data_IF_877403169868
#
_entry.id   IF_877403169868
#
_cell.length_a   1.000
_cell.length_b   1.000
_cell.length_c   1.000
_cell.angle_alpha   90.00
_cell.angle_beta   90.00
_cell.angle_gamma   90.00
#
_symmetry.space_group_name_H-M   'P 1'
#
loop_
_entity.id
_entity.type
_entity.pdbx_description
1 polymer ?
#
# COMPACT_ATOMS: atom_id res chain seq x y z
N UNK A 1 0.72 25.22 -21.14
CA UNK A 1 0.77 23.46 -21.06
C UNK A 1 -0.47 23.07 -21.65
N UNK A 2 -0.08 22.02 -22.48
CA UNK A 2 -1.01 21.37 -23.71
C UNK A 2 -1.80 19.93 -22.48
N UNK A 3 -3.07 20.30 -22.21
CA UNK A 3 -3.31 19.24 -21.01
C UNK A 3 -4.13 18.25 -21.54
N UNK A 4 -4.28 17.94 -23.09
CA UNK A 4 -4.31 16.91 -23.77
C UNK A 4 -2.76 15.85 -24.28
N UNK A 5 -1.78 16.53 -23.86
CA UNK A 5 -0.30 16.40 -24.22
C UNK A 5 -0.58 14.83 -22.82
N UNK A 6 -0.34 15.88 -21.56
CA UNK A 6 -0.13 15.07 -20.45
C UNK A 6 -1.40 13.81 -20.15
N UNK A 7 -3.00 14.08 -20.77
CA UNK A 7 -4.29 13.17 -20.48
C UNK A 7 -3.39 12.00 -21.32
N UNK A 8 -3.22 12.33 -22.89
CA UNK A 8 -2.32 11.17 -23.05
C UNK A 8 -1.22 10.16 -22.67
N UNK A 9 -0.30 11.17 -22.60
CA UNK A 9 1.31 10.74 -21.59
C UNK A 9 0.41 9.33 -20.78
N UNK A 10 -0.62 10.02 -19.84
CA UNK A 10 -0.94 9.32 -18.43
C UNK A 10 -1.91 8.63 -18.86
N UNK A 11 -2.73 8.03 -19.86
CA UNK A 11 -3.41 6.78 -19.84
C UNK A 11 -2.48 5.80 -20.70
N UNK A 12 -1.76 6.15 -21.83
CA UNK A 12 -0.43 5.19 -22.27
C UNK A 12 0.23 4.72 -21.28
N UNK A 13 1.21 5.48 -20.50
CA UNK A 13 1.70 4.84 -19.23
C UNK A 13 1.09 4.28 -18.17
N UNK A 14 0.00 4.48 -17.43
CA UNK A 14 -1.36 3.58 -17.16
C UNK A 14 -1.42 2.15 -17.93
N UNK A 15 -1.40 2.13 -19.25
CA UNK A 15 -2.00 0.95 -19.99
C UNK A 15 -0.59 0.49 -19.89
N UNK A 16 0.41 0.61 -19.87
CA UNK A 16 1.32 -0.34 -19.87
C UNK A 16 1.93 -0.70 -18.57
N UNK A 17 1.39 0.16 -17.47
CA UNK A 17 1.84 -0.17 -15.84
C UNK A 17 1.23 -1.46 -15.96
N UNK A 18 -0.34 -0.99 -15.76
CA UNK A 18 -1.10 -2.35 -15.24
C UNK A 18 -0.78 -4.06 -15.74
N UNK A 19 -0.48 -4.12 -16.83
CA UNK A 19 -0.45 -5.41 -17.02
C UNK A 19 1.48 -5.55 -16.63
N UNK A 20 2.01 -4.67 -16.53
CA UNK A 20 3.71 -4.47 -16.00
C UNK A 20 3.43 -4.90 -14.05
N UNK A 21 2.28 -4.68 -14.02
CA UNK A 21 1.97 -4.81 -12.34
C UNK A 21 1.68 -6.14 -11.98
N UNK A 22 1.44 -6.98 -12.72
CA UNK A 22 1.23 -8.39 -12.75
C UNK A 22 3.09 -9.11 -12.35
N UNK A 23 3.39 -8.85 -12.86
CA UNK A 23 4.92 -9.09 -12.86
C UNK A 23 5.93 -8.81 -11.82
N UNK A 24 5.53 -7.21 -11.54
CA UNK A 24 5.92 -6.37 -10.05
C UNK A 24 5.43 -7.36 -9.15
N UNK A 25 4.21 -7.07 -9.03
CA UNK A 25 3.00 -7.17 -7.66
C UNK A 25 4.00 -8.47 -6.83
N UNK A 26 4.27 -9.56 -7.42
CA UNK A 26 4.87 -10.59 -6.29
C UNK A 26 6.41 -9.94 -5.89
N UNK A 27 7.07 -9.20 -6.48
CA UNK A 27 8.35 -8.56 -5.98
C UNK A 27 8.18 -7.21 -4.92
N UNK A 28 6.75 -6.74 -4.79
CA UNK A 28 6.26 -5.81 -4.47
C UNK A 28 6.01 -6.18 -2.62
N UNK A 29 4.71 -7.36 -3.17
CA UNK A 29 4.46 -8.19 -1.99
C UNK A 29 5.52 -8.99 -1.13
N UNK A 30 6.34 -9.25 -1.53
CA UNK A 30 7.60 -9.88 -0.85
C UNK A 30 8.61 -8.94 -0.31
N UNK A 31 8.83 -7.46 -0.57
CA UNK A 31 9.01 -6.18 -0.16
C UNK A 31 8.11 -5.80 1.03
N UNK A 32 6.90 -6.27 0.82
CA UNK A 32 5.77 -5.32 1.83
C UNK A 32 6.19 -6.68 2.93
N UNK A 33 6.22 -7.72 2.70
CA UNK A 33 5.98 -8.67 3.63
C UNK A 33 7.30 -8.58 4.48
N UNK A 34 8.62 -7.91 3.77
CA UNK A 34 9.98 -8.58 4.97
C UNK A 34 9.45 -7.05 5.54
N UNK A 35 8.93 -5.76 5.32
CA UNK A 35 8.66 -4.65 5.88
C UNK A 35 7.50 -4.74 7.10
N UNK A 36 6.62 -5.75 6.87
CA UNK A 36 5.73 -5.83 8.01
C UNK A 36 6.09 -7.17 8.99
N UNK A 37 7.32 -8.27 8.34
CA UNK A 37 8.02 -8.79 9.73
C UNK A 37 9.32 -8.06 10.30
N UNK A 38 9.78 -6.99 9.78
CA UNK A 38 10.60 -6.18 10.23
C UNK A 38 9.79 -5.07 11.82
N UNK A 39 8.67 -4.76 11.01
CA UNK A 39 7.47 -3.84 12.52
C UNK A 39 7.55 -5.16 13.01
N UNK A 40 6.70 -6.05 13.37
CA UNK A 40 6.35 -6.59 14.36
C UNK A 40 7.39 -7.28 15.10
N UNK A 41 8.72 -7.56 14.77
CA UNK A 41 9.42 -8.12 15.56
C UNK A 41 10.32 -7.15 16.46
N UNK A 42 10.29 -5.56 15.81
CA UNK A 42 10.46 -4.50 16.72
C UNK A 42 9.45 -4.00 17.36
N UNK A 43 7.81 -4.53 17.44
CA UNK A 43 6.73 -4.78 19.27
C UNK A 43 6.52 -5.92 19.14
N UNK A 44 7.51 -6.85 19.22
CA UNK A 44 7.54 -8.20 20.16
C UNK A 44 6.32 -8.78 19.58
N UNK A 45 5.96 -8.60 18.06
CA UNK A 45 4.83 -9.65 17.84
C UNK A 45 5.55 -10.60 16.90
N UNK A 46 4.66 -11.74 16.88
CA UNK A 46 5.32 -12.74 15.84
C UNK A 46 4.83 -12.28 14.38
N UNK A 47 6.31 -12.96 13.68
CA UNK A 47 6.44 -12.66 12.13
C UNK A 47 5.60 -13.66 11.52
N UNK A 48 4.53 -12.54 10.97
CA UNK A 48 4.09 -13.52 9.99
C UNK A 48 4.91 -14.38 8.85
N UNK A 49 4.13 -15.44 8.41
CA UNK A 49 4.99 -16.19 7.52
C UNK A 49 4.84 -15.31 6.23
N UNK A 50 5.92 -15.80 5.40
CA UNK A 50 5.85 -15.51 3.73
C UNK A 50 4.37 -15.57 2.91
N UNK A 51 3.18 -15.70 3.61
CA UNK A 51 2.48 -15.95 2.80
C UNK A 51 1.18 -15.08 3.12
N UNK A 52 1.25 -14.38 4.21
CA UNK A 52 0.13 -13.74 4.96
C UNK A 52 -0.26 -12.21 4.10
N UNK A 53 0.71 -11.57 3.58
CA UNK A 53 0.65 -10.45 2.55
C UNK A 53 0.01 -11.37 1.39
N UNK A 54 -1.48 -11.67 1.29
CA UNK A 54 -1.55 -12.20 0.00
C UNK A 54 -0.80 -12.07 -1.37
N UNK A 55 -0.94 -13.14 -2.25
CA UNK A 55 0.10 -12.62 -3.73
C UNK A 55 -0.90 -11.98 -4.39
N UNK A 56 -1.92 -10.90 -4.28
CA UNK A 56 -2.28 -10.08 -4.44
C UNK A 56 -2.37 -8.90 -5.03
N UNK A 57 -1.63 -8.36 -4.02
CA UNK A 57 -2.20 -6.93 -3.29
C UNK A 57 -1.61 -5.81 -4.64
N UNK A 58 -2.37 -5.75 -5.42
CA UNK A 58 -2.30 -4.57 -5.95
C UNK A 58 -2.43 -3.29 -5.19
N UNK A 59 -1.60 -2.23 -5.17
CA UNK A 59 -1.27 -0.90 -5.04
C UNK A 59 -1.67 -0.08 -6.27
N UNK A 60 -2.87 0.22 -6.27
CA UNK A 60 -3.57 1.05 -7.47
C UNK A 60 -2.84 2.52 -6.78
N UNK A 61 -2.60 3.14 -5.79
CA UNK A 61 -1.44 4.23 -5.91
C UNK A 61 -0.64 4.27 -6.22
N UNK A 62 0.39 3.30 -6.40
CA UNK A 62 1.81 3.36 -6.92
C UNK A 62 1.68 3.21 -8.84
N UNK A 63 0.65 2.57 -8.88
CA UNK A 63 0.00 2.60 -10.73
C UNK A 63 -0.16 4.11 -10.88
N UNK A 64 -0.91 4.44 -10.45
CA UNK A 64 -1.51 5.79 -10.69
C UNK A 64 -0.42 6.79 -10.54
N UNK A 65 0.33 6.77 -9.54
CA UNK A 65 1.53 7.41 -9.06
C UNK A 65 2.82 7.39 -10.02
N UNK A 66 3.50 6.59 -10.70
CA UNK A 66 4.12 6.54 -11.70
C UNK A 66 4.23 6.69 -12.13
N UNK A 67 2.75 6.76 -12.85
CA UNK A 67 1.92 7.15 -14.36
C UNK A 67 1.73 8.58 -14.15
N UNK A 68 1.02 9.20 -13.05
CA UNK A 68 1.04 10.93 -13.01
C UNK A 68 2.65 11.14 -12.72
N UNK A 69 3.39 11.26 -12.00
CA UNK A 69 4.81 11.63 -12.06
C UNK A 69 5.56 11.42 -13.66
N UNK A 70 5.39 10.53 -13.79
CA UNK A 70 6.02 9.73 -15.59
C UNK A 70 5.55 10.90 -16.46
N UNK A 71 4.28 11.12 -16.53
CA UNK A 71 3.53 12.16 -17.20
C UNK A 71 3.75 13.25 -17.60
N UNK A 72 4.23 13.83 -16.31
CA UNK A 72 4.21 15.53 -15.91
C UNK A 72 5.12 16.07 -16.88
N UNK A 73 4.44 17.25 -17.40
CA UNK A 73 5.56 17.84 -18.79
C UNK A 73 6.52 18.69 -18.05
N UNK A 74 7.38 18.93 -18.30
CA UNK A 74 8.70 20.17 -18.21
C UNK A 74 9.25 19.65 -17.14
N UNK A 75 9.21 18.77 -16.09
CA UNK A 75 10.18 17.90 -15.38
C UNK A 75 11.05 17.03 -15.23
N UNK A 76 12.14 17.54 -15.08
CA UNK A 76 13.45 16.80 -15.25
C UNK A 76 13.11 15.12 -15.30
N UNK A 77 13.86 14.17 -15.24
CA UNK A 77 13.88 12.58 -15.49
C UNK A 77 14.43 12.35 -13.49
N UNK A 78 15.71 13.44 -13.27
CA UNK A 78 15.80 12.84 -11.82
C UNK A 78 14.54 13.73 -10.58
N UNK A 79 14.43 14.75 -11.40
CA UNK A 79 12.75 14.95 -10.44
C UNK A 79 12.11 14.35 -10.51
N UNK A 80 11.73 13.62 -11.66
CA UNK A 80 10.60 12.22 -11.74
C UNK A 80 10.94 11.26 -10.68
N UNK A 81 12.12 10.86 -10.98
CA UNK A 81 12.42 9.42 -10.34
C UNK A 81 12.87 9.58 -8.86
N UNK A 82 12.97 11.16 -8.27
CA UNK A 82 13.19 11.14 -6.95
C UNK A 82 11.95 11.45 -6.14
N UNK A 83 10.60 11.67 -7.12
CA UNK A 83 9.18 12.05 -6.58
C UNK A 83 8.44 10.38 -6.42
N UNK A 84 8.92 9.83 -7.51
CA UNK A 84 8.59 8.29 -7.42
C UNK A 84 9.07 7.83 -6.78
N UNK A 85 10.35 7.85 -6.43
CA UNK A 85 11.25 6.93 -5.20
C UNK A 85 10.25 7.53 -3.53
N UNK A 86 10.33 8.72 -3.86
CA UNK A 86 9.00 9.11 -2.24
C UNK A 86 7.94 8.57 -2.31
N UNK A 87 7.20 8.22 -3.27
CA UNK A 87 5.92 7.86 -3.57
C UNK A 87 5.96 6.65 -3.10
N UNK A 88 6.88 5.73 -3.65
CA UNK A 88 7.06 4.03 -3.34
C UNK A 88 7.26 4.03 -1.96
N UNK A 89 8.28 4.74 -1.37
CA UNK A 89 8.76 4.47 0.03
C UNK A 89 7.65 4.95 0.93
N UNK A 90 6.83 5.86 0.53
CA UNK A 90 5.75 6.34 1.34
C UNK A 90 4.67 5.25 1.55
N UNK A 91 4.31 5.11 0.44
CA UNK A 91 2.79 4.41 0.19
C UNK A 91 2.90 2.74 0.62
N UNK A 92 4.31 1.91 0.25
CA UNK A 92 4.91 0.86 1.00
C UNK A 92 4.56 1.08 2.87
N UNK A 93 5.54 2.12 3.20
CA UNK A 93 5.93 2.17 4.39
C UNK A 93 4.37 2.18 5.39
N UNK A 94 3.47 3.11 4.69
CA UNK A 94 2.16 3.59 5.45
C UNK A 94 1.11 2.14 5.39
N UNK A 95 1.14 1.28 3.94
CA UNK A 95 0.80 0.02 3.72
C UNK A 95 1.38 -1.26 4.84
N UNK A 96 2.78 -1.24 5.38
CA UNK A 96 3.46 -2.01 6.42
C UNK A 96 2.99 -2.08 7.63
N UNK A 97 2.78 -0.42 7.79
CA UNK A 97 2.23 0.38 9.20
C UNK A 97 1.00 -0.27 9.46
N UNK A 98 0.02 -0.18 8.22
CA UNK A 98 -1.30 -0.72 8.60
C UNK A 98 -1.59 -2.26 9.18
N UNK A 99 -0.62 -3.16 7.91
CA UNK A 99 -0.30 -4.50 8.35
C UNK A 99 -0.48 -4.97 9.45
N UNK A 100 0.97 -4.30 9.63
CA UNK A 100 1.43 -4.32 11.55
C UNK A 100 0.30 -4.26 12.40
N UNK A 101 -0.42 -3.17 11.96
CA UNK A 101 -1.90 -2.83 13.03
C UNK A 101 -2.89 -3.70 13.18
N UNK A 102 -2.90 -4.11 12.35
CA UNK A 102 -3.68 -5.11 11.98
C UNK A 102 -3.39 -6.18 12.65
N UNK A 103 -1.90 -7.19 12.57
CA UNK A 103 -1.48 -8.33 13.37
C UNK A 103 -1.84 -7.89 14.63
N UNK A 104 -1.31 -7.09 15.23
CA UNK A 104 -1.72 -6.48 16.17
C UNK A 104 -3.22 -6.86 17.04
N UNK A 105 -3.65 -6.00 16.51
CA UNK A 105 -5.24 -6.10 16.55
C UNK A 105 -5.97 -7.66 16.92
N UNK A 106 -5.05 -8.75 15.62
CA UNK A 106 -5.68 -9.80 15.58
C UNK A 106 -4.90 -10.38 17.03
N UNK A 107 -3.57 -10.58 17.14
CA UNK A 107 -2.76 -10.94 18.66
C UNK A 107 -3.39 -10.67 19.89
N UNK A 108 -3.74 -9.39 19.97
CA UNK A 108 -4.46 -9.00 21.26
C UNK A 108 -6.22 -9.46 21.28
N UNK A 109 -6.69 -9.67 20.33
CA UNK A 109 -8.37 -10.23 19.97
C UNK A 109 -7.88 -12.23 20.70
N UNK A 110 -7.24 -12.60 20.21
CA UNK A 110 -6.83 -13.91 20.51
C UNK A 110 -6.08 -13.93 22.00
N UNK A 111 -5.46 -12.97 22.55
CA UNK A 111 -4.69 -13.07 23.96
C UNK A 111 -5.78 -13.09 24.97
N UNK A 112 -6.91 -11.73 24.77
CA UNK A 112 -8.11 -11.30 25.27
C UNK A 112 -8.78 -12.71 25.23
N UNK A 113 -9.00 -13.61 24.35
CA UNK A 113 -10.02 -14.87 24.38
C UNK A 113 -8.95 -15.82 25.17
N UNK A 114 -8.08 -16.16 24.97
CA UNK A 114 -7.32 -17.12 25.94
C UNK A 114 -7.53 -16.74 27.18
N UNK A 115 -7.39 -15.62 27.92
CA UNK A 115 -7.94 -15.38 29.02
C UNK A 115 -9.19 -15.33 29.19
N UNK A 116 -9.99 -16.19 28.87
CA UNK A 116 -11.43 -16.59 29.27
C UNK A 116 -11.98 -14.93 29.53
N UNK A 117 -12.02 -13.78 29.22
CA UNK A 117 -12.65 -12.20 29.36
C UNK A 117 -13.82 -12.60 28.54
N UNK A 118 -13.86 -13.08 26.84
CA UNK A 118 -14.97 -13.38 26.15
C UNK A 118 -15.54 -14.73 25.55
N UNK A 119 -15.96 -15.74 26.85
CA UNK A 119 -15.90 -17.36 26.73
C UNK A 119 -17.49 -16.98 24.99
N UNK A 120 -17.92 -16.08 25.60
CA UNK A 120 -18.89 -15.46 24.43
C UNK A 120 -19.36 -14.95 23.15
N UNK A 121 -17.88 -14.54 22.92
CA UNK A 121 -17.76 -14.63 21.27
C UNK A 121 -16.56 -15.56 20.79
N UNK A 122 -16.18 -16.33 21.68
CA UNK A 122 -15.49 -17.78 20.56
C UNK A 122 -16.49 -18.54 20.09
N UNK A 123 -18.03 -18.33 19.78
CA UNK A 123 -18.89 -19.06 18.96
C UNK A 123 -18.46 -18.67 17.49
N UNK A 124 -17.95 -17.18 17.31
CA UNK A 124 -17.67 -16.56 15.83
C UNK A 124 -16.01 -17.21 15.54
N UNK A 125 -16.40 -17.69 14.39
CA UNK A 125 -14.80 -18.47 13.85
C UNK A 125 -13.69 -16.86 13.65
N UNK A 126 -12.75 -17.19 14.89
CA UNK A 126 -11.83 -15.76 14.77
C UNK A 126 -11.26 -15.87 13.50
N UNK A 127 -11.07 -17.06 12.09
CA UNK A 127 -10.40 -16.75 10.87
C UNK A 127 -10.97 -15.32 9.97
N UNK A 128 -12.65 -15.93 10.06
CA UNK A 128 -13.38 -15.15 9.63
C UNK A 128 -13.37 -13.45 9.98
N UNK A 129 -13.36 -13.13 11.52
CA UNK A 129 -13.33 -11.72 11.96
C UNK A 129 -11.86 -11.18 11.41
N UNK A 130 -10.85 -11.82 11.54
CA UNK A 130 -9.53 -11.74 11.17
C UNK A 130 -9.54 -11.00 9.52
N UNK A 131 -9.99 -12.05 8.55
CA UNK A 131 -10.66 -12.01 7.53
C UNK A 131 -11.43 -10.96 7.20
N UNK A 132 -12.53 -10.74 7.85
CA UNK A 132 -13.44 -9.32 7.54
C UNK A 132 -12.33 -7.99 7.96
N UNK A 133 -11.60 -7.97 9.18
CA UNK A 133 -10.96 -6.65 9.56
C UNK A 133 -9.48 -6.26 9.06
N UNK A 134 -9.02 -7.64 8.11
CA UNK A 134 -7.91 -7.27 6.76
C UNK A 134 -8.93 -7.31 5.49
N UNK A 135 -9.95 -7.99 5.36
CA UNK A 135 -11.25 -7.03 4.06
C UNK A 135 -11.16 -5.47 4.09
N UNK A 136 -11.50 -5.16 5.65
CA UNK A 136 -12.03 -3.85 5.27
C UNK A 136 -10.48 -2.63 5.38
N UNK A 137 -9.66 -3.39 6.37
CA UNK A 137 -8.27 -2.55 6.13
C UNK A 137 -7.52 -1.90 4.36
N UNK A 138 -8.04 -3.24 4.16
CA UNK A 138 -7.14 -3.69 2.92
C UNK A 138 -8.20 -2.93 1.26
N UNK A 139 -9.64 -2.91 1.67
CA UNK A 139 -10.03 -2.13 1.00
C UNK A 139 -10.36 -0.53 1.07
N UNK A 140 -9.94 0.06 2.55
CA UNK A 140 -9.70 1.60 3.01
C UNK A 140 -8.42 1.60 2.19
N UNK A 141 -7.26 0.81 2.10
CA UNK A 141 -5.87 1.58 1.43
C UNK A 141 -6.04 1.05 -0.01
N UNK A 142 -7.02 0.29 -0.39
CA UNK A 142 -7.29 0.50 -1.91
C UNK A 142 -7.62 1.73 -2.38
N UNK A 143 -8.84 2.53 -1.90
CA UNK A 143 -8.84 3.82 -2.07
C UNK A 143 -8.48 4.74 -1.55
N UNK A 144 -7.65 4.79 -0.34
CA UNK A 144 -6.82 5.93 0.09
C UNK A 144 -5.40 6.25 -0.54
N UNK A 145 -5.05 4.27 -1.15
CA UNK A 145 -3.51 4.93 -1.99
C UNK A 145 -4.07 6.18 -3.40
N UNK A 146 -4.73 5.95 -4.13
CA UNK A 146 -4.71 7.21 -5.15
C UNK A 146 -4.83 8.78 -4.41
N UNK A 147 -5.76 8.20 -3.64
CA UNK A 147 -5.62 10.15 -3.35
C UNK A 147 -4.34 10.37 -2.44
N UNK A 148 -3.89 9.67 -1.53
CA UNK A 148 -2.60 9.91 -1.09
C UNK A 148 -1.49 10.23 -2.51
N UNK A 149 -1.49 9.48 -3.21
CA UNK A 149 -0.82 10.09 -4.35
C UNK A 149 -0.71 10.98 -5.55
N UNK A 150 -2.75 11.46 -5.44
CA UNK A 150 -2.47 12.79 -6.26
C UNK A 150 -2.08 14.17 -5.23
N UNK A 151 -2.99 13.98 -3.63
CA UNK A 151 -1.92 15.10 -2.60
C UNK A 151 -0.58 15.23 -2.93
N UNK A 152 0.08 13.54 -2.82
CA UNK A 152 1.80 14.14 -3.17
C UNK A 152 2.01 14.67 -4.46
N UNK A 153 1.38 14.56 -5.64
CA UNK A 153 1.36 15.28 -6.85
C UNK A 153 1.07 16.76 -6.84
N UNK A 154 0.28 16.77 -6.35
CA UNK A 154 -0.11 18.11 -6.27
C UNK A 154 0.84 19.05 -5.79
N UNK A 155 1.23 18.37 -4.76
CA UNK A 155 2.28 19.68 -3.51
C UNK A 155 3.72 19.26 -4.53
N UNK A 156 4.19 18.17 -4.77
CA UNK A 156 5.24 18.35 -5.56
C UNK A 156 5.59 19.04 -7.52
N UNK A 157 4.27 19.38 -7.52
CA UNK A 157 3.72 20.46 -8.95
C UNK A 157 4.15 21.66 -8.44
N UNK A 158 3.55 22.13 -7.28
CA UNK A 158 3.83 23.61 -6.47
C UNK A 158 4.76 24.02 -6.28
N UNK A 159 6.29 22.96 -6.02
CA UNK A 159 7.48 23.01 -6.15
C UNK A 159 8.16 23.52 -6.82
N UNK A 160 7.86 22.16 -7.99
CA UNK A 160 9.16 22.54 -8.88
C UNK A 160 8.19 23.88 -9.95
N UNK A 161 7.50 24.64 -9.74
CA UNK A 161 7.03 25.80 -10.69
C UNK A 161 7.66 26.90 -9.87
N UNK A 162 8.46 27.26 -8.74
CA UNK A 162 9.22 27.84 -7.84
C UNK A 162 10.83 28.11 -8.71
#
# INVERSE_FOLDING_TARGET
ERPGIFLLTFALMSAVLLPVWQFAGPAYSYVLTWFVGVGCTLIGLPSLGAGAAGAETINPGLVAGIALFGATPSQSARWKLMWIGVLVLMLTSTHAILLVAQVHAVVVDLAVEADGLRPWLATGNIGDQATAASGSLHSAWYWLSPMVTAALWLTAGQRGAR
#
